data_IF_071978992355
#
_entry.id   IF_071978992355
#
_cell.length_a   1.000
_cell.length_b   1.000
_cell.length_c   1.000
_cell.angle_alpha   90.00
_cell.angle_beta   90.00
_cell.angle_gamma   90.00
#
_symmetry.space_group_name_H-M   'P 1'
#
loop_
_entity.id
_entity.type
_entity.pdbx_description
1 polymer ?
#
# COMPACT_ATOMS: atom_id res chain seq x y z
N UNK A 1 -33.81 -11.64 -76.04
CA UNK A 1 -34.81 -11.55 -75.47
C UNK A 1 -34.83 -12.94 -74.49
N UNK A 2 -34.69 -12.66 -73.19
CA UNK A 2 -35.33 -13.08 -72.27
C UNK A 2 -34.84 -12.59 -70.64
N UNK A 3 -35.64 -11.57 -70.21
CA UNK A 3 -36.02 -11.12 -69.04
C UNK A 3 -35.04 -11.66 -67.85
N UNK A 4 -34.83 -10.31 -67.10
CA UNK A 4 -34.10 -10.32 -65.74
C UNK A 4 -35.18 -11.22 -64.68
N UNK A 5 -34.04 -12.27 -63.61
CA UNK A 5 -34.80 -12.32 -62.22
C UNK A 5 -33.87 -11.39 -61.31
N UNK A 6 -34.42 -10.88 -60.68
CA UNK A 6 -34.02 -9.83 -59.52
C UNK A 6 -34.11 -10.69 -58.20
N UNK A 7 -33.23 -11.85 -57.54
CA UNK A 7 -32.67 -12.46 -56.57
C UNK A 7 -33.24 -11.39 -55.24
N UNK A 8 -33.89 -11.23 -54.65
CA UNK A 8 -34.50 -10.78 -53.48
C UNK A 8 -33.80 -11.54 -52.37
N UNK A 9 -32.00 -11.31 -51.84
CA UNK A 9 -31.93 -11.52 -50.70
C UNK A 9 -32.55 -10.73 -49.39
N UNK A 10 -32.74 -11.54 -48.61
CA UNK A 10 -32.92 -10.83 -47.43
C UNK A 10 -31.82 -10.21 -46.51
N UNK A 11 -31.61 -9.00 -45.93
CA UNK A 11 -30.39 -8.79 -45.36
C UNK A 11 -30.28 -9.46 -43.84
N UNK A 12 -28.82 -10.12 -43.98
CA UNK A 12 -28.19 -10.96 -43.05
C UNK A 12 -27.96 -9.93 -41.07
N UNK A 13 -29.05 -10.00 -40.83
CA UNK A 13 -29.21 -9.44 -39.37
C UNK A 13 -27.40 -9.59 -38.68
N UNK A 14 -26.88 -8.74 -38.89
CA UNK A 14 -25.82 -9.07 -37.90
C UNK A 14 -25.93 -8.78 -36.26
N UNK A 15 -25.37 -10.39 -35.73
CA UNK A 15 -25.77 -10.01 -34.08
C UNK A 15 -24.86 -9.21 -33.90
N UNK A 16 -25.47 -8.15 -33.11
CA UNK A 16 -24.35 -7.24 -32.40
C UNK A 16 -23.86 -8.34 -30.99
N UNK A 17 -22.50 -8.75 -31.18
CA UNK A 17 -22.31 -9.41 -30.12
C UNK A 17 -22.55 -8.71 -28.66
N UNK A 18 -23.09 -8.80 -27.63
CA UNK A 18 -23.54 -8.21 -26.59
C UNK A 18 -22.39 -8.54 -25.68
N UNK A 19 -21.33 -6.64 -25.52
CA UNK A 19 -20.58 -6.59 -24.77
C UNK A 19 -20.99 -7.01 -23.41
N UNK A 20 -20.26 -7.83 -23.08
CA UNK A 20 -20.55 -8.13 -21.32
C UNK A 20 -20.16 -7.17 -20.43
N UNK A 21 -20.84 -6.52 -19.61
CA UNK A 21 -20.88 -5.53 -19.19
C UNK A 21 -19.92 -6.07 -17.89
N UNK A 22 -18.31 -5.83 -18.28
CA UNK A 22 -17.24 -5.92 -16.98
C UNK A 22 -18.19 -5.70 -15.52
N UNK A 23 -18.17 -6.11 -15.03
CA UNK A 23 -18.25 -6.33 -13.31
C UNK A 23 -17.57 -4.89 -12.72
N UNK A 24 -17.86 -3.92 -12.17
CA UNK A 24 -17.49 -2.73 -11.69
C UNK A 24 -16.25 -3.23 -11.33
N UNK A 25 -14.85 -3.17 -11.37
CA UNK A 25 -13.69 -3.39 -10.94
C UNK A 25 -13.34 -2.67 -9.42
N UNK A 26 -12.47 -3.33 -8.95
CA UNK A 26 -12.02 -2.87 -7.39
C UNK A 26 -12.17 -1.21 -7.21
N UNK A 27 -12.99 -1.17 -6.35
CA UNK A 27 -13.11 -0.09 -5.81
C UNK A 27 -11.99 1.32 -6.48
N UNK A 28 -11.89 2.43 -6.60
CA UNK A 28 -10.97 3.35 -6.84
C UNK A 28 -10.90 3.85 -5.16
N UNK A 29 -9.18 3.75 -5.26
CA UNK A 29 -8.73 3.75 -3.89
C UNK A 29 -8.08 2.91 -3.12
N UNK A 30 -8.89 1.12 -3.64
CA UNK A 30 -8.57 0.17 -2.76
C UNK A 30 -7.16 -0.48 -2.93
N UNK A 31 -6.37 0.28 -3.89
CA UNK A 31 -4.72 -0.63 -4.01
C UNK A 31 -4.35 -0.04 -2.54
N UNK A 32 -2.80 -1.76 -2.70
CA UNK A 32 -1.95 -1.65 -2.08
C UNK A 32 -1.48 -0.92 -2.45
N UNK A 33 -0.60 -0.21 -1.22
CA UNK A 33 0.55 0.46 -0.90
C UNK A 33 1.67 -0.15 -0.03
N UNK A 34 2.74 0.80 -0.28
CA UNK A 34 3.84 0.55 -0.02
C UNK A 34 4.20 0.27 1.37
N UNK A 35 4.74 -0.53 2.02
CA UNK A 35 4.88 -0.47 4.00
C UNK A 35 4.95 1.03 4.41
N UNK A 36 6.02 1.69 3.83
CA UNK A 36 6.48 3.34 4.06
C UNK A 36 5.13 4.78 4.37
N UNK A 37 4.16 4.09 3.29
CA UNK A 37 3.22 4.71 3.09
C UNK A 37 2.04 4.08 3.71
N UNK A 38 2.41 3.20 4.84
CA UNK A 38 0.96 3.12 5.97
C UNK A 38 1.54 3.97 6.70
N UNK A 39 1.11 4.12 8.19
CA UNK A 39 0.79 5.15 9.15
C UNK A 39 2.27 4.52 10.39
N UNK A 40 2.28 3.32 10.82
CA UNK A 40 3.33 2.81 11.24
C UNK A 40 4.22 2.45 10.43
N UNK A 41 5.02 2.17 8.83
CA UNK A 41 5.96 1.62 8.44
C UNK A 41 6.49 3.52 7.53
N UNK A 42 5.60 4.25 7.40
CA UNK A 42 6.36 5.73 7.83
C UNK A 42 6.50 6.19 8.91
N UNK A 43 6.07 6.02 10.27
CA UNK A 43 6.76 6.56 11.53
C UNK A 43 7.69 5.99 11.83
N UNK A 44 7.78 4.61 11.60
CA UNK A 44 9.51 3.66 11.84
C UNK A 44 10.76 4.33 10.92
N UNK A 45 10.24 4.37 9.58
CA UNK A 45 10.99 4.85 8.27
C UNK A 45 11.60 6.20 8.96
N UNK A 46 11.04 7.40 10.09
CA UNK A 46 11.40 8.33 10.36
C UNK A 46 11.39 8.58 11.60
N UNK A 47 11.46 8.04 12.44
CA UNK A 47 11.34 7.98 14.05
C UNK A 47 12.97 7.18 14.58
N UNK A 48 12.95 6.10 14.02
CA UNK A 48 13.76 5.15 14.37
C UNK A 48 14.51 3.77 13.05
N UNK A 49 14.75 5.28 12.27
CA UNK A 49 15.31 4.59 10.98
C UNK A 49 16.43 3.38 10.91
N UNK A 50 17.45 3.18 12.45
CA UNK A 50 18.07 1.86 12.18
C UNK A 50 17.12 0.55 12.30
N UNK A 51 16.32 0.60 12.99
CA UNK A 51 15.52 -0.63 12.87
C UNK A 51 14.38 -0.87 11.91
N UNK A 52 13.67 0.36 11.32
CA UNK A 52 13.05 0.33 9.91
C UNK A 52 14.54 -0.49 9.33
N UNK A 53 15.44 0.10 8.98
CA UNK A 53 16.48 -0.49 7.85
C UNK A 53 16.32 -2.48 8.30
N UNK A 54 16.35 -2.51 9.45
CA UNK A 54 16.84 -4.08 10.03
C UNK A 54 15.57 -4.67 9.61
N UNK A 55 14.36 -3.91 10.20
CA UNK A 55 13.24 -4.82 9.76
C UNK A 55 13.33 -4.89 8.23
N UNK A 56 13.70 -3.89 7.21
CA UNK A 56 13.19 -3.98 5.69
C UNK A 56 14.33 -5.15 5.23
N UNK A 57 15.52 -5.09 6.02
CA UNK A 57 16.20 -6.59 5.39
C UNK A 57 16.00 -7.59 5.40
N UNK A 58 15.39 -7.61 6.97
CA UNK A 58 14.54 -8.92 7.27
C UNK A 58 14.29 -9.72 6.18
N UNK A 59 12.58 -8.61 5.95
CA UNK A 59 11.90 -9.21 5.24
C UNK A 59 12.22 -9.31 3.58
N UNK A 60 12.81 -8.67 3.41
CA UNK A 60 13.81 -9.10 1.94
C UNK A 60 14.90 -10.25 2.36
N UNK A 61 15.60 -10.75 3.15
CA UNK A 61 15.88 -11.94 3.12
C UNK A 61 14.95 -13.19 3.21
N UNK A 62 13.83 -12.38 4.11
CA UNK A 62 12.90 -13.98 4.17
C UNK A 62 11.85 -13.59 2.73
N UNK A 63 12.43 -12.93 1.57
CA UNK A 63 11.35 -12.78 0.98
C UNK A 63 10.07 -12.32 0.78
N UNK A 64 9.52 -11.58 1.84
CA UNK A 64 8.40 -11.41 1.90
C UNK A 64 8.25 -10.24 1.30
N UNK A 65 6.49 -9.84 0.36
CA UNK A 65 6.44 -8.55 0.52
C UNK A 65 5.92 -7.33 1.67
N UNK A 66 5.98 -7.65 2.38
CA UNK A 66 6.27 -6.70 3.55
C UNK A 66 5.88 -7.10 4.81
N UNK A 67 6.59 -6.02 5.99
CA UNK A 67 6.75 -6.86 6.88
C UNK A 67 5.36 -7.36 7.80
N UNK A 68 4.97 -8.76 8.89
CA UNK A 68 4.09 -8.89 9.59
C UNK A 68 4.25 -8.20 10.68
N UNK A 69 2.71 -8.10 11.53
CA UNK A 69 2.91 -7.06 12.49
C UNK A 69 3.21 -7.35 13.49
N UNK A 70 3.43 -8.89 13.50
CA UNK A 70 3.74 -9.94 14.53
C UNK A 70 5.48 -9.64 14.80
N UNK A 71 6.11 -9.74 13.45
CA UNK A 71 7.61 -9.38 13.18
C UNK A 71 7.67 -7.61 13.49
N UNK A 72 6.85 -6.41 13.44
CA UNK A 72 7.43 -5.51 13.82
C UNK A 72 7.26 -5.22 15.20
N UNK A 73 6.07 -6.00 15.72
CA UNK A 73 5.65 -5.75 17.43
C UNK A 73 6.89 -6.37 17.93
N UNK A 74 7.61 -7.75 17.74
CA UNK A 74 8.85 -8.51 18.29
C UNK A 74 10.11 -7.94 18.30
N UNK A 75 10.44 -6.46 16.94
CA UNK A 75 11.04 -5.70 17.04
C UNK A 75 10.83 -4.21 18.29
N UNK A 76 10.15 -4.00 18.21
CA UNK A 76 9.13 -3.31 19.31
C UNK A 76 9.72 -3.08 20.64
N UNK A 77 9.36 -4.76 20.94
CA UNK A 77 9.45 -5.55 22.30
C UNK A 77 11.23 -5.46 22.17
N UNK A 78 11.82 -5.78 21.53
CA UNK A 78 13.57 -6.20 21.59
C UNK A 78 14.19 -4.71 21.51
N UNK A 79 13.78 -3.68 21.25
CA UNK A 79 14.33 -2.37 20.92
C UNK A 79 14.14 -1.80 21.80
N UNK A 80 15.21 -1.23 22.55
CA UNK A 80 15.08 -0.04 23.74
C UNK A 80 14.43 1.52 23.59
N UNK A 81 14.19 1.58 22.11
CA UNK A 81 13.98 3.06 21.90
C UNK A 81 12.44 3.16 22.14
N UNK A 82 12.90 4.71 23.07
CA UNK A 82 11.87 4.97 23.47
C UNK A 82 10.19 5.33 22.85
N UNK A 83 10.93 5.44 21.49
CA UNK A 83 9.39 5.95 20.58
C UNK A 83 8.37 4.36 20.67
N UNK A 84 8.99 2.92 20.66
CA UNK A 84 8.21 1.68 20.80
C UNK A 84 7.23 1.44 21.96
N UNK A 85 8.17 2.88 23.38
CA UNK A 85 6.79 2.82 23.96
C UNK A 85 5.58 4.28 24.25
N UNK A 86 5.93 4.63 22.88
CA UNK A 86 4.62 5.34 23.09
C UNK A 86 3.45 5.39 22.22
N UNK A 87 1.78 5.57 23.38
CA UNK A 87 0.82 5.35 22.35
C UNK A 87 0.63 5.67 21.10
N UNK A 88 1.42 6.36 20.58
CA UNK A 88 0.88 6.66 19.18
C UNK A 88 1.65 5.41 18.10
N UNK A 89 2.42 4.72 18.50
CA UNK A 89 2.87 3.60 17.58
C UNK A 89 2.08 2.45 18.12
N UNK A 90 1.78 2.16 18.83
CA UNK A 90 0.73 1.06 18.88
C UNK A 90 -0.46 1.17 18.77
N UNK A 91 -0.85 2.07 18.50
CA UNK A 91 -2.34 3.26 17.87
C UNK A 91 -2.05 2.27 16.23
N UNK A 92 -0.58 2.68 15.76
CA UNK A 92 -0.59 3.19 14.63
C UNK A 92 -0.26 1.10 14.26
N UNK A 93 0.66 0.14 15.10
CA UNK A 93 0.55 -1.00 14.50
C UNK A 93 -1.11 -1.85 14.53
N UNK A 94 -2.15 -0.88 15.60
CA UNK A 94 -3.58 -1.85 15.19
C UNK A 94 -3.77 -1.74 14.25
N UNK A 95 -4.19 -0.45 13.88
CA UNK A 95 -4.21 -0.01 12.32
C UNK A 95 -3.75 -1.21 11.35
N UNK A 96 -2.24 -1.34 11.41
CA UNK A 96 -1.56 -2.13 10.62
C UNK A 96 -2.47 -3.40 10.68
N UNK A 97 -2.17 -3.95 11.80
CA UNK A 97 -3.08 -5.35 12.23
C UNK A 97 -4.44 -5.63 11.38
N UNK A 98 -5.18 -4.18 11.73
CA UNK A 98 -6.77 -4.24 11.17
C UNK A 98 -6.60 -4.11 9.51
N UNK A 99 -5.31 -3.32 8.79
CA UNK A 99 -5.95 -2.92 7.50
C UNK A 99 -4.85 -3.42 6.46
N UNK A 100 -3.92 -4.16 7.18
CA UNK A 100 -2.65 -3.97 6.39
C UNK A 100 -1.82 -3.11 5.52
N UNK A 101 -1.56 -3.28 4.14
CA UNK A 101 -1.08 -2.74 3.32
C UNK A 101 -2.54 -1.66 2.72
N UNK A 102 -3.72 -1.55 3.06
CA UNK A 102 -4.93 -1.00 2.73
C UNK A 102 -5.20 -0.15 3.94
N UNK A 103 -4.01 0.87 4.39
CA UNK A 103 -4.87 1.92 5.55
C UNK A 103 -5.92 2.64 5.12
N UNK A 104 -6.67 3.52 5.69
CA UNK A 104 -7.63 3.83 5.34
C UNK A 104 -7.17 5.13 4.30
N UNK A 105 -6.29 6.20 5.07
CA UNK A 105 -5.28 6.92 4.69
C UNK A 105 -3.95 6.46 4.11
N UNK A 106 -3.61 6.73 2.95
CA UNK A 106 -1.84 6.44 3.12
C UNK A 106 -0.96 8.00 2.75
N UNK A 107 0.35 7.86 3.63
CA UNK A 107 0.35 9.12 4.20
C UNK A 107 1.82 9.02 2.51
N UNK A 108 1.84 10.68 1.92
CA UNK A 108 3.00 11.04 1.74
C UNK A 108 4.00 11.84 1.94
N UNK A 109 5.15 11.67 2.07
CA UNK A 109 6.15 12.43 2.56
C UNK A 109 6.01 13.70 1.69
N UNK A 110 6.62 14.74 2.44
CA UNK A 110 7.12 15.61 1.23
C UNK A 110 8.07 16.55 2.30
N UNK A 111 8.55 17.69 1.66
CA UNK A 111 9.92 17.83 2.19
C UNK A 111 10.08 18.63 3.54
N UNK A 112 9.47 19.24 3.61
CA UNK A 112 8.97 19.72 5.04
C UNK A 112 8.32 18.23 6.49
N UNK A 113 7.76 17.74 6.07
CA UNK A 113 8.07 16.29 7.04
C UNK A 113 9.34 15.60 7.12
N UNK A 114 10.27 15.38 5.81
CA UNK A 114 11.22 14.96 5.67
C UNK A 114 12.29 16.05 6.88
N UNK A 115 11.98 17.54 6.97
CA UNK A 115 13.28 18.49 7.23
C UNK A 115 12.23 17.91 9.05
N UNK A 116 11.19 18.26 9.01
CA UNK A 116 11.30 17.80 10.87
C UNK A 116 11.96 16.48 10.99
N UNK A 117 10.91 15.49 10.84
CA UNK A 117 11.61 14.47 11.31
C UNK A 117 13.28 14.02 11.38
N UNK A 118 14.08 14.65 10.52
CA UNK A 118 15.57 15.03 10.49
C UNK A 118 16.20 16.16 11.75
N UNK A 119 15.36 16.90 12.39
CA UNK A 119 15.42 17.63 13.40
C UNK A 119 15.43 16.93 14.60
N UNK A 120 14.11 15.79 14.79
CA UNK A 120 13.97 15.04 15.91
C UNK A 120 14.80 14.40 15.86
N UNK A 121 15.52 13.61 14.81
CA UNK A 121 16.50 12.10 15.05
C UNK A 121 18.06 13.15 15.16
N UNK A 122 18.19 14.11 15.21
CA UNK A 122 19.26 14.85 15.46
C UNK A 122 19.94 14.91 16.73
N UNK A 123 18.10 15.87 17.38
CA UNK A 123 18.11 15.84 18.72
C UNK A 123 18.13 14.38 19.56
N UNK A 124 18.19 13.15 18.95
CA UNK A 124 17.53 12.11 19.42
C UNK A 124 19.29 11.16 19.61
N UNK A 125 19.56 11.33 18.64
CA UNK A 125 21.47 10.18 18.42
C UNK A 125 22.55 11.86 18.62
N UNK A 126 22.39 12.67 18.23
CA UNK A 126 23.55 13.49 18.36
C UNK A 126 23.91 14.73 19.65
N UNK A 127 22.65 15.07 19.87
CA UNK A 127 22.49 15.62 21.55
C UNK A 127 22.25 14.71 22.45
#
# INVERSE_FOLDING_TARGET
MHSVLLSNHPPVKNKKRKKHLRKPGRPKGYSLKRFDQTRIGFLLAHEVPIEYKLLMETVKSLKLSSPSAELIEAIAYASNDPFFRKTKFWRCLMDYKKYGLRPPYAIKTNVNKELYYIRIRIKKYLL
#
